data_IF_501417415498
#
_entry.id   IF_501417415498
#
_cell.length_a   1.000
_cell.length_b   1.000
_cell.length_c   1.000
_cell.angle_alpha   90.00
_cell.angle_beta   90.00
_cell.angle_gamma   90.00
#
_symmetry.space_group_name_H-M   'P 1'
#
loop_
_entity.id
_entity.type
_entity.pdbx_description
1 polymer ?
#
# COMPACT_ATOMS: atom_id res chain seq x y z
N UNK A 1 -9.26 9.84 3.44
CA UNK A 1 -9.70 10.32 2.47
C UNK A 1 -10.84 9.50 2.09
N UNK A 2 -12.45 10.57 0.96
CA UNK A 2 -13.71 10.04 1.41
C UNK A 2 -13.22 9.01 0.29
N UNK A 3 -13.93 7.70 -0.01
CA UNK A 3 -14.14 6.75 -0.96
C UNK A 3 -15.60 6.86 -1.29
N UNK A 4 -16.19 6.62 -2.54
CA UNK A 4 -17.54 6.27 -2.90
C UNK A 4 -17.48 5.08 -3.20
N UNK A 5 -18.98 4.73 -2.64
CA UNK A 5 -19.03 3.00 -3.07
C UNK A 5 -18.61 2.45 -4.28
N UNK A 6 -19.45 3.00 -5.08
CA UNK A 6 -18.36 2.97 -7.04
C UNK A 6 -16.85 2.87 -6.92
N UNK A 7 -16.29 3.66 -6.28
CA UNK A 7 -14.37 3.46 -6.28
C UNK A 7 -14.22 1.86 -4.93
N UNK A 8 -15.31 1.88 -3.97
CA UNK A 8 -14.69 0.52 -3.38
C UNK A 8 -14.88 -0.43 -4.38
N UNK A 9 -16.42 -0.87 -5.17
CA UNK A 9 -16.67 -1.64 -5.82
C UNK A 9 -15.24 -1.89 -6.94
N UNK A 10 -14.53 -0.59 -7.47
CA UNK A 10 -13.64 -0.93 -8.41
C UNK A 10 -12.48 -1.24 -7.56
N UNK A 11 -12.02 -0.63 -6.70
CA UNK A 11 -10.60 -1.02 -6.42
C UNK A 11 -11.15 -2.86 -5.74
N UNK A 12 -12.05 -3.05 -5.22
CA UNK A 12 -12.70 -4.71 -5.17
C UNK A 12 -12.01 -5.68 -6.43
N UNK A 13 -12.75 -5.14 -7.41
CA UNK A 13 -12.66 -5.39 -8.86
C UNK A 13 -11.49 -5.26 -9.31
N UNK A 14 -10.26 -5.05 -8.88
CA UNK A 14 -8.79 -4.86 -8.90
C UNK A 14 -8.11 -5.56 -7.70
N UNK A 15 -8.59 -6.43 -7.49
CA UNK A 15 -8.00 -7.19 -6.16
C UNK A 15 -7.59 -6.64 -4.94
N UNK A 16 -8.10 -5.33 -4.51
CA UNK A 16 -7.41 -4.92 -3.51
C UNK A 16 -8.80 -5.10 -2.31
N UNK A 17 -8.35 -5.71 -1.12
CA UNK A 17 -9.36 -6.18 -0.21
C UNK A 17 -9.74 -4.89 0.17
N UNK A 18 -10.88 -4.37 1.27
CA UNK A 18 -10.82 -3.22 1.96
C UNK A 18 -10.80 -3.71 3.12
N UNK A 19 -9.81 -3.16 4.36
CA UNK A 19 -9.96 -3.67 6.12
C UNK A 19 -10.11 -2.40 6.96
N UNK A 20 -11.06 -2.20 7.67
CA UNK A 20 -11.46 -1.85 9.27
C UNK A 20 -10.42 -1.48 9.54
N UNK A 21 -9.94 -0.14 9.76
CA UNK A 21 -8.23 0.52 10.46
C UNK A 21 -8.60 0.33 11.81
N UNK A 22 -8.15 -0.68 12.43
CA UNK A 22 -7.92 -0.28 13.80
C UNK A 22 -6.97 1.40 13.90
N UNK A 23 -7.12 1.31 15.05
CA UNK A 23 -6.42 3.20 15.96
C UNK A 23 -5.09 2.82 15.58
N UNK A 24 -3.91 1.78 15.92
CA UNK A 24 -3.09 1.45 15.62
C UNK A 24 -2.81 2.15 14.47
N UNK A 25 -3.56 1.15 13.18
CA UNK A 25 -3.13 1.31 11.77
C UNK A 25 -3.62 2.92 11.71
N UNK A 26 -4.74 3.87 11.82
CA UNK A 26 -4.70 4.77 11.84
C UNK A 26 -3.94 5.82 11.68
N UNK A 27 -2.99 5.63 13.35
CA UNK A 27 -1.86 6.32 13.81
C UNK A 27 -0.85 6.38 13.04
N UNK A 28 -0.49 5.04 12.68
CA UNK A 28 0.63 4.62 11.48
C UNK A 28 0.82 5.04 10.71
N UNK A 29 -0.50 5.20 9.72
CA UNK A 29 -0.86 5.39 8.31
C UNK A 29 -1.22 6.82 7.78
N UNK A 30 -2.07 7.36 8.74
CA UNK A 30 -2.71 8.49 8.54
C UNK A 30 -1.76 9.22 7.77
N UNK A 31 -0.08 10.11 8.38
CA UNK A 31 1.24 10.45 7.62
C UNK A 31 0.93 10.05 6.32
N UNK A 32 0.96 8.60 5.94
CA UNK A 32 1.35 8.21 5.01
C UNK A 32 0.05 8.21 3.67
N UNK A 33 -1.40 8.70 4.13
CA UNK A 33 -2.52 9.00 3.40
C UNK A 33 -2.87 7.85 3.09
N UNK A 34 -2.83 6.13 3.48
CA UNK A 34 -3.26 5.16 3.76
C UNK A 34 -4.52 4.68 4.23
N UNK A 35 -5.14 5.70 4.75
CA UNK A 35 -6.41 5.67 5.47
C UNK A 35 -7.21 6.23 4.41
N UNK A 36 -8.56 5.26 4.46
CA UNK A 36 -9.59 5.92 3.82
C UNK A 36 -10.81 5.59 4.71
N UNK A 37 -11.74 6.61 4.01
CA UNK A 37 -12.88 6.60 5.41
C UNK A 37 -14.04 6.26 3.37
N UNK A 38 -14.65 5.34 4.40
CA UNK A 38 -15.96 4.92 3.17
C UNK A 38 -17.18 4.78 5.02
N UNK A 39 -18.60 5.77 4.34
CA UNK A 39 -19.29 5.67 5.41
C UNK A 39 -19.06 6.26 6.62
N UNK A 40 -18.47 7.17 6.90
CA UNK A 40 -17.36 7.84 7.81
C UNK A 40 -16.46 6.96 8.90
N UNK A 41 -16.59 5.69 8.41
CA UNK A 41 -15.49 4.95 9.11
C UNK A 41 -14.22 4.44 8.81
N UNK A 42 -12.92 4.95 9.28
CA UNK A 42 -11.71 4.32 8.80
C UNK A 42 -11.47 3.13 7.97
N UNK A 43 -10.72 2.75 7.13
CA UNK A 43 -10.28 1.50 6.26
C UNK A 43 -9.10 1.25 6.11
N UNK A 44 -8.17 0.47 5.71
CA UNK A 44 -6.88 0.11 4.75
C UNK A 44 -7.22 -0.01 3.57
N UNK A 45 -6.82 0.17 2.77
CA UNK A 45 -7.20 -0.87 1.27
C UNK A 45 -5.58 -1.67 1.42
N UNK A 46 -5.66 -3.13 1.05
CA UNK A 46 -4.81 -3.67 1.08
C UNK A 46 -4.93 -4.96 0.24
N UNK A 47 -3.25 -4.84 -0.96
CA UNK A 47 -3.35 -5.47 -1.86
C UNK A 47 -3.23 -7.52 -1.90
N UNK A 48 -3.66 -8.36 -2.65
CA UNK A 48 -3.24 -9.88 -3.00
C UNK A 48 -1.66 -9.78 -2.30
N UNK A 49 -0.72 -9.14 -2.88
CA UNK A 49 0.52 -9.46 -2.35
C UNK A 49 0.66 -8.80 -0.72
N UNK A 50 -0.10 -8.28 -0.18
CA UNK A 50 -0.21 -7.94 1.39
C UNK A 50 0.48 -6.29 1.41
N UNK A 51 0.19 -5.58 0.34
CA UNK A 51 1.13 -4.45 0.50
C UNK A 51 -0.75 -3.59 0.66
N UNK A 52 0.06 -1.93 1.69
CA UNK A 52 -1.02 -1.56 1.97
C UNK A 52 -1.25 0.01 0.73
N UNK A 53 -1.97 -0.23 0.12
CA UNK A 53 -2.36 1.03 -0.90
C UNK A 53 -2.54 2.76 -0.35
N UNK A 54 -1.47 3.51 -1.40
CA UNK A 54 -1.56 4.70 -0.87
C UNK A 54 -2.62 5.79 -1.55
N UNK A 55 -3.39 6.55 -1.04
CA UNK A 55 -4.01 7.38 -1.70
C UNK A 55 -3.80 7.94 -3.27
N UNK A 56 -2.49 8.04 -3.22
CA UNK A 56 -2.35 8.56 -5.33
C UNK A 56 -2.38 7.37 -5.77
N UNK A 57 -1.45 6.23 -5.33
CA UNK A 57 -1.31 4.82 -6.03
C UNK A 57 -3.07 4.05 -6.18
N UNK A 58 -3.74 4.70 -5.66
CA UNK A 58 -5.46 3.38 -5.29
C UNK A 58 -5.88 4.28 -6.26
N UNK A 59 -5.99 5.73 -6.19
CA UNK A 59 -6.98 6.74 -7.05
C UNK A 59 -6.02 6.60 -8.79
N UNK A 60 -4.87 6.33 -8.89
CA UNK A 60 -4.24 6.04 -10.52
C UNK A 60 -4.73 4.69 -11.06
N UNK A 61 -4.95 3.64 -10.03
CA UNK A 61 -5.56 2.56 -10.63
C UNK A 61 -6.60 2.23 -10.54
N UNK A 62 -7.65 3.00 -9.85
CA UNK A 62 -9.32 3.49 -10.31
C UNK A 62 -9.32 4.30 -11.38
N UNK A 63 -8.84 5.10 -11.53
CA UNK A 63 -9.00 6.01 -12.86
C UNK A 63 -8.53 5.17 -13.98
N UNK A 64 -7.46 3.76 -14.04
CA UNK A 64 -6.65 3.47 -15.17
C UNK A 64 -8.24 1.87 -15.34
N UNK A 65 -8.82 2.21 -14.09
CA UNK A 65 -9.91 1.23 -14.23
C UNK A 65 -11.18 0.82 -15.64
N UNK A 66 -10.97 0.15 -16.65
CA UNK A 66 -11.84 -0.26 -17.57
C UNK A 66 -12.27 -1.08 -17.33
N UNK A 67 -13.76 -1.09 -16.97
CA UNK A 67 -14.83 -2.66 -17.04
C UNK A 67 -14.54 -3.58 -17.89
N UNK A 68 -14.41 -4.63 -17.04
CA UNK A 68 -14.17 -5.64 -18.81
C UNK A 68 -15.60 -5.78 -19.52
N UNK A 69 -15.51 -5.88 -20.20
CA UNK A 69 -16.35 -5.70 -21.72
C UNK A 69 -17.54 -6.83 -21.45
N UNK A 70 -18.54 -6.31 -20.62
CA UNK A 70 -19.61 -7.99 -20.27
C UNK A 70 -19.65 -8.24 -21.74
N UNK A 71 -19.32 -9.70 -21.85
CA UNK A 71 -19.17 -10.48 -23.43
C UNK A 71 -20.60 -9.82 -23.58
N UNK A 72 -21.16 -9.20 -24.56
CA UNK A 72 -22.59 -9.04 -24.79
C UNK A 72 -23.52 -10.56 -25.53
N UNK A 73 -24.28 -10.64 -24.79
CA UNK A 73 -24.96 -12.17 -24.54
C UNK A 73 -25.47 -12.41 -25.74
N UNK A 74 -25.48 -13.61 -26.69
CA UNK A 74 -26.04 -13.54 -27.88
C UNK A 74 -27.56 -13.33 -27.57
N UNK A 75 -27.97 -12.51 -28.43
CA UNK A 75 -29.25 -11.98 -28.62
C UNK A 75 -30.24 -13.07 -29.07
N UNK A 76 -31.03 -13.20 -27.55
CA UNK A 76 -32.04 -14.12 -27.28
C UNK A 76 -32.84 -14.41 -28.21
N UNK A 77 -32.31 -15.26 -28.62
CA UNK A 77 -33.88 -15.98 -29.88
C UNK A 77 -35.31 -15.91 -29.36
N UNK A 78 -36.24 -15.06 -29.60
CA UNK A 78 -37.29 -14.89 -28.98
C UNK A 78 -37.96 -15.86 -29.39
N UNK A 79 -38.17 -16.89 -28.74
CA UNK A 79 -39.12 -17.75 -28.04
C UNK A 79 -40.37 -17.63 -27.53
N UNK A 80 -41.18 -17.35 -28.68
CA UNK A 80 -42.87 -16.64 -27.80
C UNK A 80 -42.88 -17.31 -26.68
N UNK A 81 -43.86 -16.87 -25.73
CA UNK A 81 -44.84 -17.31 -24.82
C UNK A 81 -45.75 -18.52 -24.91
N UNK A 82 -45.66 -19.64 -24.63
CA UNK A 82 -47.06 -20.26 -24.31
C UNK A 82 -48.23 -19.76 -23.06
N UNK A 83 -49.09 -19.57 -23.47
CA UNK A 83 -50.65 -19.45 -22.28
C UNK A 83 -50.74 -20.00 -21.45
N UNK A 84 -51.35 -19.14 -20.19
CA UNK A 84 -52.24 -19.12 -19.08
C UNK A 84 -51.68 -21.16 -18.21
N UNK A 85 -51.29 -21.03 -17.06
CA UNK A 85 -52.14 -21.73 -16.10
C UNK A 85 -51.78 -20.85 -15.17
N UNK A 86 -53.72 -21.06 -14.25
CA UNK A 86 -53.91 -19.71 -13.02
C UNK A 86 -54.25 -21.00 -12.05
N UNK A 87 -53.66 -20.33 -10.73
CA UNK A 87 -53.43 -21.41 -9.28
C UNK A 87 -52.54 -19.73 -8.54
N UNK A 88 -53.94 -19.23 -8.50
CA UNK A 88 -54.33 -18.89 -6.99
C UNK A 88 -53.64 -18.51 -5.53
N UNK A 89 -53.94 -17.46 -5.02
CA UNK A 89 -53.82 -16.86 -4.19
C UNK A 89 -53.42 -17.29 -2.89
N UNK A 90 -52.63 -16.59 -1.84
CA UNK A 90 -52.48 -16.62 -0.13
C UNK A 90 -51.48 -15.42 0.08
N UNK A 91 -52.25 -14.02 0.43
CA UNK A 91 -51.63 -13.45 1.63
C UNK A 91 -52.36 -12.88 2.66
N UNK A 92 -51.97 -12.32 3.78
CA UNK A 92 -51.17 -12.05 4.50
C UNK A 92 -51.35 -12.71 5.87
N UNK A 93 -50.12 -12.68 6.89
CA UNK A 93 -50.12 -12.56 7.63
C UNK A 93 -48.71 -11.92 8.96
N UNK A 94 -48.31 -11.41 10.03
CA UNK A 94 -47.48 -10.66 10.26
C UNK A 94 -46.56 -11.36 11.38
N UNK A 95 -45.12 -10.93 11.74
CA UNK A 95 -44.53 -10.58 12.82
C UNK A 95 -44.78 -10.29 14.42
N UNK A 96 -44.09 -9.98 15.69
CA UNK A 96 -43.31 -11.12 15.97
C UNK A 96 -43.95 -11.12 18.02
N UNK A 97 -43.09 -11.54 18.99
CA UNK A 97 -42.23 -12.22 19.00
C UNK A 97 -42.35 -13.38 20.35
N UNK A 98 -41.02 -13.71 20.50
CA UNK A 98 -40.28 -13.83 22.32
C UNK A 98 -39.43 -14.60 22.37
N UNK A 99 -38.63 -13.77 22.94
CA UNK A 99 -37.21 -14.59 23.91
C UNK A 99 -37.50 -15.47 24.64
N UNK A 100 -36.60 -16.59 25.07
CA UNK A 100 -36.12 -15.70 26.50
C UNK A 100 -34.51 -16.51 26.13
N UNK A 101 -33.39 -15.23 26.92
CA UNK A 101 -32.26 -15.91 27.14
C UNK A 101 -32.25 -17.08 28.22
N UNK A 102 -31.50 -17.83 28.27
CA UNK A 102 -30.74 -18.40 29.42
C UNK A 102 -29.84 -17.76 29.84
N UNK A 103 -30.36 -16.93 31.41
CA UNK A 103 -29.67 -16.12 31.96
C UNK A 103 -29.26 -17.62 33.14
N UNK A 104 -27.87 -18.19 32.84
CA UNK A 104 -27.21 -19.25 33.63
C UNK A 104 -26.12 -18.71 34.34
N UNK A 105 -26.48 -18.58 35.74
CA UNK A 105 -26.18 -17.79 37.22
C UNK A 105 -24.43 -17.58 37.34
N UNK A 106 -24.01 -16.74 38.05
CA UNK A 106 -22.44 -16.57 38.39
C UNK A 106 -22.25 -18.03 39.30
N UNK A 107 -20.90 -18.18 38.66
CA UNK A 107 -19.88 -19.20 39.86
C UNK A 107 -18.97 -18.04 40.53
N UNK A 108 -20.42 -17.33 41.59
CA UNK A 108 -19.55 -17.22 42.92
C UNK A 108 -18.34 -18.19 43.39
N UNK A 109 -17.19 -18.32 42.80
CA UNK A 109 -16.12 -18.72 43.90
C UNK A 109 -15.14 -17.96 44.56
N UNK A 110 -15.67 -16.76 45.56
CA UNK A 110 -14.67 -16.27 46.55
C UNK A 110 -13.51 -16.76 46.90
N UNK A 111 -12.19 -17.08 46.17
CA UNK A 111 -11.06 -17.58 47.11
C UNK A 111 -10.31 -16.25 46.47
N UNK A 112 -9.86 -15.21 47.44
CA UNK A 112 -9.01 -14.52 48.06
C UNK A 112 -8.83 -14.79 49.64
N UNK A 113 -7.73 -15.12 50.02
CA UNK A 113 -6.88 -14.15 49.73
C UNK A 113 -5.44 -14.98 49.63
N UNK A 114 -4.33 -14.79 48.91
CA UNK A 114 -2.87 -14.57 49.92
C UNK A 114 -1.80 -13.99 48.99
N UNK A 115 -1.12 -12.95 49.30
CA UNK A 115 -0.39 -12.14 48.77
C UNK A 115 1.82 -12.10 48.97
N UNK A 116 1.82 -13.47 48.54
CA UNK A 116 3.23 -14.01 48.37
C UNK A 116 3.92 -14.08 47.77
N UNK A 117 4.83 -13.13 46.75
CA UNK A 117 5.94 -13.52 45.60
C UNK A 117 6.45 -12.21 45.33
N UNK A 118 7.15 -11.56 46.17
CA UNK A 118 8.31 -11.15 45.97
C UNK A 118 9.27 -11.23 44.87
N UNK A 119 9.78 -10.93 44.38
CA UNK A 119 11.36 -11.08 43.39
C UNK A 119 11.85 -10.18 43.91
N UNK A 120 12.69 -10.40 45.16
CA UNK A 120 14.13 -9.12 45.54
C UNK A 120 15.01 -9.44 44.43
N UNK A 121 15.02 -8.59 42.96
CA UNK A 121 16.23 -8.30 42.23
C UNK A 121 16.43 -6.87 41.70
N UNK A 122 17.01 -6.52 42.79
CA UNK A 122 17.87 -5.49 42.48
C UNK A 122 17.32 -4.00 42.31
N UNK A 123 17.10 -3.60 43.43
CA UNK A 123 17.01 -1.49 42.69
C UNK A 123 18.96 -1.21 42.41
N UNK A 124 19.07 -1.15 41.23
CA UNK A 124 20.46 -0.57 40.34
C UNK A 124 19.48 0.63 40.50
N UNK A 125 20.99 1.33 41.50
CA UNK A 125 20.62 2.68 41.93
C UNK A 125 21.62 3.40 40.95
N UNK A 126 21.44 5.07 39.98
CA UNK A 126 21.73 5.23 38.87
C UNK A 126 21.90 6.49 39.79
N UNK A 127 23.17 6.26 40.37
CA UNK A 127 23.84 8.05 41.74
C UNK A 127 23.45 9.08 40.38
N UNK A 128 23.90 10.13 40.35
CA UNK A 128 23.54 11.33 39.70
C UNK A 128 25.22 12.15 39.79
N UNK A 129 25.35 12.05 38.55
CA UNK A 129 26.66 13.01 38.15
C UNK A 129 27.14 12.28 36.38
N UNK A 130 27.42 13.20 35.46
CA UNK A 130 28.29 14.30 35.37
C UNK A 130 27.38 15.32 34.62
N UNK A 131 27.39 16.88 34.59
CA UNK A 131 27.15 17.55 33.67
C UNK A 131 28.35 18.00 33.31
N UNK A 132 28.56 17.76 31.54
CA UNK A 132 30.09 18.60 31.05
C UNK A 132 29.97 18.23 29.66
N UNK A 133 29.49 19.45 29.15
CA UNK A 133 30.06 20.02 27.35
C UNK A 133 29.83 19.29 26.36
N UNK A 134 28.70 18.63 25.71
CA UNK A 134 28.85 19.09 24.35
C UNK A 134 27.57 19.50 23.33
N UNK A 135 27.52 20.82 23.87
CA UNK A 135 26.78 21.40 23.13
C UNK A 135 27.97 21.59 21.65
N UNK A 136 27.74 20.59 20.70
CA UNK A 136 28.10 20.81 19.72
C UNK A 136 27.28 21.62 18.56
N UNK A 137 27.21 23.28 18.27
CA UNK A 137 26.88 23.84 17.81
C UNK A 137 26.29 23.07 16.45
N UNK A 138 25.19 22.86 16.24
CA UNK A 138 24.36 22.87 14.49
C UNK A 138 24.97 24.01 13.77
N UNK A 139 25.84 23.84 12.36
CA UNK A 139 25.60 25.07 11.48
C UNK A 139 24.46 25.05 11.07
N UNK A 140 23.69 26.07 11.27
CA UNK A 140 22.11 26.21 10.37
C UNK A 140 23.20 26.85 9.01
N UNK A 141 22.27 25.92 7.97
CA UNK A 141 22.27 26.89 7.04
C UNK A 141 22.41 27.98 6.66
N UNK A 142 23.27 28.88 6.04
CA UNK A 142 22.47 30.60 6.37
C UNK A 142 21.38 29.97 4.76
N UNK A 143 20.47 31.03 5.18
CA UNK A 143 19.53 31.26 3.94
C UNK A 143 20.21 32.54 3.04
N UNK A 144 20.50 31.83 1.79
CA UNK A 144 21.60 32.53 1.30
C UNK A 144 20.66 33.56 0.64
N UNK A 145 20.57 34.93 0.86
CA UNK A 145 20.17 36.23 0.68
C UNK A 145 20.59 36.82 -0.42
N UNK A 146 20.84 35.84 -1.67
CA UNK A 146 21.48 35.53 -2.93
C UNK A 146 19.96 36.97 -3.60
N UNK A 147 20.21 38.14 -3.66
CA UNK A 147 19.24 38.86 -4.87
C UNK A 147 18.50 38.87 -5.51
N UNK A 148 17.04 39.34 -5.58
CA UNK A 148 16.30 39.92 -6.50
C UNK A 148 16.90 40.33 -7.31
N UNK A 149 17.19 39.56 -8.58
CA UNK A 149 17.47 39.81 -10.07
C UNK A 149 16.40 39.48 -10.75
N UNK A 150 15.31 40.26 -10.75
CA UNK A 150 14.37 40.09 -12.27
C UNK A 150 15.26 40.05 -13.60
N UNK A 151 15.57 38.63 -14.55
CA UNK A 151 15.83 39.14 -15.80
C UNK A 151 14.60 39.82 -16.43
N UNK A 152 14.90 40.89 -17.11
CA UNK A 152 13.69 41.13 -18.54
C UNK A 152 13.90 40.53 -19.41
N UNK A 153 13.44 39.90 -20.19
CA UNK A 153 13.12 39.90 -21.28
C UNK A 153 14.02 39.94 -22.64
N UNK A 154 15.28 39.43 -23.36
CA UNK A 154 15.42 39.44 -24.12
C UNK A 154 14.97 37.84 -25.33
N UNK A 155 14.52 38.75 -26.48
CA UNK A 155 14.55 37.99 -28.01
C UNK A 155 14.53 36.56 -27.84
N UNK A 156 13.98 35.99 -28.65
CA UNK A 156 14.67 34.83 -29.50
C UNK A 156 16.02 34.43 -29.59
N UNK A 157 15.89 33.27 -29.20
CA UNK A 157 17.62 32.63 -29.89
C UNK A 157 17.43 31.35 -30.41
N UNK A 158 17.35 31.35 -31.43
CA UNK A 158 17.04 29.71 -31.99
C UNK A 158 18.34 28.49 -31.49
N UNK A 159 18.57 28.73 -30.63
CA UNK A 159 19.24 26.83 -30.40
C UNK A 159 18.95 26.00 -30.93
N UNK A 160 19.48 25.20 -32.27
CA UNK A 160 19.66 24.09 -32.47
C UNK A 160 19.14 22.92 -31.32
N UNK A 161 18.13 22.01 -31.25
CA UNK A 161 18.07 21.17 -30.44
C UNK A 161 19.28 20.05 -30.66
N UNK A 162 19.95 19.57 -29.24
CA UNK A 162 20.73 18.44 -29.71
C UNK A 162 20.40 17.37 -29.96
N UNK A 163 20.78 17.36 -31.16
CA UNK A 163 19.66 15.83 -31.67
C UNK A 163 19.94 14.64 -30.47
N UNK A 164 19.65 13.83 -30.14
CA UNK A 164 19.21 12.49 -29.46
C UNK A 164 19.72 11.21 -30.23
N UNK A 165 21.04 11.74 -30.33
CA UNK A 165 22.09 10.59 -30.48
C UNK A 165 21.34 9.25 -30.03
N UNK A 166 20.99 8.24 -31.31
CA UNK A 166 20.19 7.27 -30.06
C UNK A 166 21.10 6.22 -29.28
N UNK A 167 20.95 6.26 -28.09
CA UNK A 167 21.49 5.46 -27.40
C UNK A 167 21.92 4.21 -28.11
N UNK A 168 23.00 3.64 -28.81
CA UNK A 168 22.86 2.06 -29.39
C UNK A 168 23.27 1.76 -28.26
N UNK A 169 22.28 0.61 -27.63
CA UNK A 169 22.75 -0.72 -26.87
C UNK A 169 23.39 -1.36 -27.54
N UNK A 170 24.70 -1.11 -27.17
CA UNK A 170 25.78 -2.14 -27.81
C UNK A 170 25.49 -3.09 -27.04
N UNK A 171 25.07 -4.15 -27.06
CA UNK A 171 24.06 -5.48 -26.16
C UNK A 171 25.12 -6.35 -25.92
N UNK A 172 25.59 -5.64 -24.60
CA UNK A 172 26.65 -6.67 -24.04
C UNK A 172 25.77 -7.88 -23.39
N UNK A 173 26.04 -8.82 -23.82
CA UNK A 173 25.73 -10.62 -23.60
C UNK A 173 25.68 -10.53 -22.27
N UNK A 174 26.80 -9.98 -21.50
CA UNK A 174 26.80 -10.26 -19.76
C UNK A 174 25.45 -9.41 -19.45
N UNK A 175 25.28 -8.48 -19.70
CA UNK A 175 24.34 -7.60 -19.24
C UNK A 175 22.49 -7.97 -19.41
N UNK A 176 22.52 -8.34 -20.58
CA UNK A 176 21.05 -9.21 -21.37
C UNK A 176 21.41 -10.55 -20.47
N UNK A 177 22.11 -11.54 -20.20
CA UNK A 177 21.89 -12.71 -19.45
C UNK A 177 21.67 -12.31 -17.90
N UNK A 178 22.44 -11.03 -17.60
CA UNK A 178 22.15 -11.07 -15.75
C UNK A 178 20.64 -10.66 -15.87
N UNK A 179 20.23 -9.80 -16.56
CA UNK A 179 18.51 -8.90 -16.75
C UNK A 179 17.64 -10.48 -17.39
N UNK A 180 17.80 -10.80 -17.91
CA UNK A 180 16.89 -12.33 -18.10
C UNK A 180 17.02 -13.31 -16.80
N UNK A 181 18.14 -13.35 -15.85
CA UNK A 181 18.31 -14.19 -15.29
C UNK A 181 17.16 -13.70 -13.83
N UNK A 182 17.85 -12.32 -13.85
CA UNK A 182 16.87 -11.44 -12.93
C UNK A 182 14.61 -11.93 -13.14
N UNK A 183 14.69 -11.67 -14.46
CA UNK A 183 13.31 -11.52 -15.34
C UNK A 183 12.12 -12.94 -15.28
N UNK A 184 13.41 -13.79 -15.02
CA UNK A 184 13.46 -15.64 -14.79
C UNK A 184 12.42 -15.94 -13.68
N UNK A 185 14.12 -15.57 -12.47
CA UNK A 185 13.40 -15.94 -11.22
C UNK A 185 12.43 -14.97 -10.43
N UNK A 186 11.54 -13.74 -10.98
CA UNK A 186 10.81 -13.07 -10.32
C UNK A 186 9.61 -13.48 -11.26
N UNK A 187 9.74 -13.97 -12.43
CA UNK A 187 8.44 -14.81 -13.05
C UNK A 187 8.46 -16.45 -12.49
N UNK A 188 9.23 -17.45 -11.97
CA UNK A 188 9.45 -18.13 -10.91
C UNK A 188 8.75 -18.06 -9.66
N UNK A 189 8.76 -16.74 -8.99
CA UNK A 189 7.99 -16.46 -8.05
C UNK A 189 9.21 -16.82 -6.69
N UNK A 190 9.96 -17.24 -6.89
CA UNK A 190 11.32 -17.01 -6.14
C UNK A 190 11.85 -15.86 -5.65
N UNK A 191 11.71 -15.46 -4.57
CA UNK A 191 11.83 -14.85 -3.59
C UNK A 191 13.62 -14.88 -3.52
N UNK A 192 14.60 -14.20 -4.26
CA UNK A 192 15.80 -13.72 -4.22
C UNK A 192 16.52 -13.57 -2.77
N UNK A 193 17.09 -14.59 -2.58
CA UNK A 193 17.78 -14.83 -1.09
C UNK A 193 18.53 -13.47 -0.64
N UNK A 194 19.43 -12.98 0.34
CA UNK A 194 20.07 -11.43 0.82
C UNK A 194 21.38 -12.26 0.12
N UNK A 195 21.37 -12.68 -0.10
CA UNK A 195 23.63 -13.42 -0.17
C UNK A 195 23.20 -13.49 -2.01
N UNK A 196 21.97 -13.91 -2.63
CA UNK A 196 21.58 -13.66 -4.16
C UNK A 196 21.77 -12.18 -4.64
N UNK A 197 20.77 -11.48 -3.99
CA UNK A 197 20.66 -10.32 -4.23
C UNK A 197 22.04 -9.12 -4.10
N UNK A 198 22.77 -9.46 -2.92
CA UNK A 198 23.72 -8.93 -2.68
C UNK A 198 25.10 -9.13 -3.93
N UNK A 199 25.08 -10.19 -4.22
CA UNK A 199 26.09 -11.16 -5.05
C UNK A 199 26.17 -9.97 -6.41
N UNK A 200 24.42 -9.91 -6.90
CA UNK A 200 23.75 -9.58 -8.26
C UNK A 200 24.32 -7.95 -8.28
N UNK A 201 23.92 -7.56 -6.73
CA UNK A 201 24.09 -5.84 -6.78
C UNK A 201 25.77 -6.02 -6.86
N UNK A 202 26.62 -6.57 -6.30
CA UNK A 202 28.30 -6.85 -7.16
C UNK A 202 28.63 -6.64 -8.08
N UNK A 203 28.29 -7.50 -8.91
CA UNK A 203 28.23 -8.25 -10.37
C UNK A 203 27.99 -6.87 -11.42
N UNK A 204 26.53 -6.49 -10.97
CA UNK A 204 26.07 -4.81 -11.65
C UNK A 204 27.06 -3.81 -11.55
N UNK A 205 27.83 -3.86 -10.35
CA UNK A 205 28.50 -2.54 -9.78
C UNK A 205 30.16 -2.72 -10.87
N UNK A 206 30.35 -3.93 -10.57
CA UNK A 206 31.79 -4.61 -10.96
C UNK A 206 31.34 -4.14 -13.09
N UNK A 207 30.49 -4.44 -13.37
CA UNK A 207 30.04 -4.13 -15.01
C UNK A 207 29.84 -2.57 -15.29
N UNK A 208 29.25 -2.09 -14.83
CA UNK A 208 29.30 -0.39 -14.66
C UNK A 208 30.43 0.15 -14.32
N UNK A 209 31.47 -0.17 -13.05
CA UNK A 209 32.75 -0.15 -13.11
C UNK A 209 33.86 0.12 -14.43
N UNK A 210 33.35 -0.95 -14.86
CA UNK A 210 34.35 -1.51 -16.09
C UNK A 210 33.94 -1.04 -17.12
N UNK A 211 32.82 -0.39 -17.57
CA UNK A 211 32.00 0.41 -18.29
C UNK A 211 32.64 1.86 -18.10
N UNK A 212 32.82 2.61 -17.19
CA UNK A 212 33.06 3.73 -16.74
C UNK A 212 34.42 4.00 -17.03
N UNK A 213 35.37 2.96 -17.39
CA UNK A 213 36.97 3.25 -17.86
C UNK A 213 37.14 2.89 -19.00
N UNK A 214 36.53 3.06 -19.72
CA UNK A 214 36.85 2.98 -21.15
C UNK A 214 35.86 3.92 -22.14
N UNK A 215 35.21 4.93 -21.47
CA UNK A 215 34.50 5.82 -21.90
C UNK A 215 35.60 7.20 -21.29
#
# INVERSE_FOLDING_TARGET
MQLTDTQVAIAESLGCRLVPATEAQVRQFAMQRRVFQVGGKPFVVMREDGFYETAGTLLALIANYQPPERPSAPPAEITPPPVEATAEVAPPEPAPPSEPLPEAEPVDTAEAPQPVAEPQHAAVEPAPADNVMSQASLPLPEPSRAARRRPAAPAANSSPAPALEPFSPATQPEVVAAMRTITQGYAAGHQLDGEQLSTLLQSVHQSLSKLSRRA
#
